data_IF_648299075505
#
_entry.id   IF_648299075505
#
_cell.length_a   1.000
_cell.length_b   1.000
_cell.length_c   1.000
_cell.angle_alpha   90.00
_cell.angle_beta   90.00
_cell.angle_gamma   90.00
#
_symmetry.space_group_name_H-M   'P 1'
#
loop_
_entity.id
_entity.type
_entity.pdbx_description
1 polymer ?
#
# COMPACT_ATOMS: atom_id res chain seq x y z
N UNK A 1 37.24 -16.75 -57.97
CA UNK A 1 36.67 -17.28 -56.54
C UNK A 1 36.06 -17.18 -55.55
N UNK A 2 35.41 -17.56 -54.97
CA UNK A 2 34.18 -16.73 -53.89
C UNK A 2 34.66 -17.10 -52.30
N UNK A 3 34.03 -15.99 -51.66
CA UNK A 3 34.34 -15.94 -49.85
C UNK A 3 34.66 -17.06 -48.77
N UNK A 4 35.06 -16.47 -47.86
CA UNK A 4 34.52 -16.86 -46.87
C UNK A 4 34.96 -15.88 -45.92
N UNK A 5 34.11 -15.10 -45.72
CA UNK A 5 33.95 -13.81 -44.70
C UNK A 5 33.13 -14.57 -43.55
N UNK A 6 33.80 -15.23 -42.31
CA UNK A 6 33.06 -16.01 -41.02
C UNK A 6 32.03 -15.25 -40.44
N UNK A 7 31.22 -15.15 -41.22
CA UNK A 7 30.39 -13.92 -39.88
C UNK A 7 30.21 -15.00 -38.82
N UNK A 8 30.38 -14.23 -37.40
CA UNK A 8 30.20 -14.50 -36.02
C UNK A 8 28.19 -13.63 -35.90
N UNK A 9 27.35 -14.22 -36.71
CA UNK A 9 26.21 -14.43 -36.07
C UNK A 9 25.53 -14.91 -35.87
N UNK A 10 25.68 -15.17 -34.22
CA UNK A 10 24.39 -16.36 -33.20
C UNK A 10 24.16 -14.85 -32.62
N UNK A 11 23.71 -13.77 -32.59
CA UNK A 11 22.82 -13.29 -31.55
C UNK A 11 21.82 -14.15 -30.48
N UNK A 12 22.29 -14.12 -29.73
CA UNK A 12 21.43 -14.66 -28.36
C UNK A 12 20.18 -14.00 -28.24
N UNK A 13 18.55 -15.05 -28.79
CA UNK A 13 17.46 -14.40 -28.63
C UNK A 13 17.12 -14.65 -27.13
N UNK A 14 17.83 -14.82 -26.05
CA UNK A 14 17.49 -14.95 -24.62
C UNK A 14 17.75 -14.15 -23.59
N UNK A 15 17.68 -12.24 -24.24
CA UNK A 15 17.42 -11.39 -23.94
C UNK A 15 15.42 -11.06 -23.73
N UNK A 16 15.45 -12.30 -22.78
CA UNK A 16 13.78 -12.35 -22.57
C UNK A 16 13.83 -10.86 -21.81
N UNK A 17 12.89 -10.07 -21.97
CA UNK A 17 12.68 -8.40 -21.39
C UNK A 17 12.35 -8.71 -19.86
N UNK A 18 13.62 -8.51 -19.33
CA UNK A 18 13.06 -8.43 -17.71
C UNK A 18 12.14 -8.01 -17.51
N UNK A 19 11.61 -8.91 -16.64
CA UNK A 19 10.37 -8.48 -16.01
C UNK A 19 10.69 -7.58 -14.66
N UNK A 20 10.76 -6.20 -14.98
CA UNK A 20 11.43 -5.09 -13.85
C UNK A 20 10.07 -5.08 -12.77
N UNK A 21 10.50 -4.65 -11.81
CA UNK A 21 9.54 -4.70 -10.28
C UNK A 21 8.18 -3.57 -11.16
N UNK A 22 8.19 -3.25 -11.81
CA UNK A 22 7.17 -2.26 -12.68
C UNK A 22 6.30 -3.26 -13.31
N UNK A 23 6.86 -4.46 -14.11
CA UNK A 23 6.15 -4.82 -14.64
C UNK A 23 4.99 -5.87 -13.80
N UNK A 24 5.19 -6.06 -12.99
CA UNK A 24 4.19 -6.53 -11.58
C UNK A 24 3.28 -6.13 -11.35
N UNK A 25 2.31 -6.95 -11.57
CA UNK A 25 0.71 -6.73 -11.50
C UNK A 25 0.23 -5.85 -10.05
N UNK A 26 -0.05 -5.19 -10.18
CA UNK A 26 -0.95 -4.45 -8.44
C UNK A 26 -1.60 -5.22 -7.73
N UNK A 27 -2.23 -6.12 -7.79
CA UNK A 27 -3.03 -7.23 -7.01
C UNK A 27 -1.96 -7.90 -6.80
N UNK A 28 -1.04 -8.35 -7.11
CA UNK A 28 0.14 -9.13 -6.72
C UNK A 28 1.00 -8.55 -5.29
N UNK A 29 1.56 -7.39 -5.60
CA UNK A 29 1.92 -6.70 -4.73
C UNK A 29 1.04 -6.10 -3.61
N UNK A 30 -0.60 -5.81 -3.70
CA UNK A 30 -1.15 -5.65 -2.55
C UNK A 30 -1.76 -7.16 -2.20
N UNK A 31 -1.71 -8.19 -2.51
CA UNK A 31 -1.10 -9.52 -2.06
C UNK A 31 -0.55 -9.51 -0.96
N UNK A 32 0.64 -9.45 -1.63
CA UNK A 32 1.94 -9.39 -0.72
C UNK A 32 1.41 -8.78 0.37
N UNK A 33 1.15 -6.93 0.54
CA UNK A 33 1.76 -6.28 1.75
C UNK A 33 0.65 -6.47 2.59
N UNK A 34 -0.69 -7.35 2.38
CA UNK A 34 -1.29 -7.91 3.48
C UNK A 34 -0.05 -9.08 4.30
N UNK A 35 0.40 -9.37 4.16
CA UNK A 35 1.74 -10.18 4.90
C UNK A 35 2.73 -9.32 5.63
N UNK A 36 2.94 -8.11 4.73
CA UNK A 36 3.52 -7.08 5.70
C UNK A 36 3.23 -6.31 6.93
N UNK A 37 4.18 -5.89 7.18
CA UNK A 37 3.93 -5.06 8.96
C UNK A 37 3.77 -3.23 7.89
N UNK A 38 2.86 -2.54 8.59
CA UNK A 38 2.18 -1.52 7.74
C UNK A 38 3.57 -0.13 7.71
N UNK A 39 4.85 -0.02 8.72
CA UNK A 39 6.05 0.26 8.45
C UNK A 39 6.64 -0.02 7.11
N UNK A 40 6.65 -1.38 6.96
CA UNK A 40 7.14 -1.91 5.81
C UNK A 40 6.47 -1.73 4.55
N UNK A 41 5.32 -1.70 4.75
CA UNK A 41 4.72 -1.22 3.35
C UNK A 41 4.95 0.24 2.98
N UNK A 42 5.09 1.05 3.85
CA UNK A 42 5.25 2.51 3.96
C UNK A 42 6.98 3.08 2.99
N UNK A 43 7.81 1.97 3.83
CA UNK A 43 8.83 1.70 3.09
C UNK A 43 9.15 1.32 1.61
N UNK A 44 8.34 0.01 1.22
CA UNK A 44 8.52 -0.36 0.02
C UNK A 44 7.28 0.79 -0.78
N UNK A 45 6.63 1.39 -0.73
CA UNK A 45 6.23 2.28 -1.53
C UNK A 45 6.84 3.69 -1.73
N UNK A 46 7.43 3.62 -1.49
CA UNK A 46 9.15 4.78 -1.80
C UNK A 46 9.85 3.89 -2.99
N UNK A 47 10.13 2.43 -3.37
CA UNK A 47 10.63 2.23 -3.96
C UNK A 47 10.00 2.39 -5.54
N UNK A 48 8.99 1.98 -5.65
CA UNK A 48 8.31 2.23 -6.97
C UNK A 48 7.18 2.95 -7.64
N UNK A 49 6.42 2.54 -8.34
CA UNK A 49 5.12 3.13 -8.95
C UNK A 49 3.96 2.31 -8.87
N UNK A 50 4.20 0.79 -8.61
CA UNK A 50 3.72 -0.26 -8.46
C UNK A 50 3.24 -0.58 -7.35
N UNK A 51 3.82 -0.59 -6.24
CA UNK A 51 4.77 -0.39 -5.24
C UNK A 51 3.66 0.72 -4.09
N UNK A 52 4.39 1.65 -4.99
CA UNK A 52 3.34 2.99 -4.49
C UNK A 52 1.65 2.85 -4.74
N UNK A 53 1.54 2.59 -6.09
CA UNK A 53 0.08 2.27 -6.15
C UNK A 53 -0.45 1.44 -5.06
N UNK A 54 -0.15 0.29 -5.03
CA UNK A 54 -0.33 -0.98 -4.39
C UNK A 54 -0.39 -0.38 -3.09
N UNK A 55 0.11 -0.14 -2.00
CA UNK A 55 0.86 0.38 -0.98
C UNK A 55 -1.33 1.41 -0.31
N UNK A 56 -1.46 2.20 -1.25
CA UNK A 56 -3.10 2.95 -1.54
C UNK A 56 -4.20 2.06 -1.38
N UNK A 57 -4.22 0.50 -1.16
CA UNK A 57 -5.27 -0.39 -1.58
C UNK A 57 -5.87 -0.35 -0.49
N UNK A 58 -7.40 -0.13 -0.51
CA UNK A 58 -7.91 -0.31 0.22
C UNK A 58 -8.03 -2.07 0.87
N UNK A 59 -7.55 -3.15 0.27
CA UNK A 59 -7.66 -4.22 0.77
C UNK A 59 -6.59 -4.67 1.65
N UNK A 60 -5.20 -3.79 1.07
CA UNK A 60 -4.39 -4.21 2.09
C UNK A 60 -4.23 -3.75 3.50
N UNK A 61 -5.05 -2.08 3.66
CA UNK A 61 -5.74 -1.37 4.75
C UNK A 61 -6.71 -2.45 5.66
N UNK A 62 -7.54 -3.27 5.10
CA UNK A 62 -8.50 -3.40 5.98
C UNK A 62 -8.03 -4.65 6.21
N UNK A 63 -7.13 -5.60 5.78
CA UNK A 63 -6.27 -6.40 6.49
C UNK A 63 -5.40 -5.85 7.73
N UNK A 64 -4.87 -4.92 7.45
CA UNK A 64 -4.10 -4.02 9.11
C UNK A 64 -5.38 -3.35 9.77
N UNK A 65 -6.56 -3.83 9.65
CA UNK A 65 -6.99 -2.63 10.65
C UNK A 65 -7.83 -3.91 11.73
N UNK A 66 -8.39 -3.22 12.96
CA UNK A 66 -8.98 -4.28 13.76
C UNK A 66 -10.43 -4.57 13.26
N UNK A 67 -11.05 -5.45 13.45
CA UNK A 67 -12.23 -5.21 12.91
C UNK A 67 -13.21 -4.73 13.92
N UNK A 68 -13.12 -4.08 14.64
CA UNK A 68 -13.92 -3.17 15.22
C UNK A 68 -13.94 -1.65 14.43
N UNK A 69 -12.99 -1.24 13.96
CA UNK A 69 -12.28 -0.22 13.61
C UNK A 69 -13.72 1.04 13.12
N UNK A 70 -14.53 0.33 12.84
CA UNK A 70 -15.87 1.24 12.02
C UNK A 70 -16.18 1.73 13.66
N UNK A 71 -16.44 1.26 14.55
CA UNK A 71 -16.56 1.66 15.73
C UNK A 71 -16.09 2.86 16.49
N UNK A 72 -14.79 2.37 16.44
CA UNK A 72 -13.82 2.94 17.17
C UNK A 72 -13.21 4.51 16.23
N UNK A 73 -13.57 4.53 14.80
CA UNK A 73 -13.58 5.55 13.99
C UNK A 73 -14.70 6.85 14.31
N UNK A 74 -16.49 6.29 14.47
CA UNK A 74 -17.33 6.88 14.71
C UNK A 74 -16.96 7.46 15.77
N UNK A 75 -16.42 6.85 16.98
CA UNK A 75 -16.63 7.46 18.76
C UNK A 75 -15.38 8.48 18.57
N UNK A 76 -14.29 7.82 17.75
CA UNK A 76 -13.25 9.22 17.76
C UNK A 76 -13.57 10.48 17.01
N UNK A 77 -14.31 10.52 16.19
CA UNK A 77 -15.08 11.20 15.26
C UNK A 77 -16.40 12.24 16.29
N UNK A 78 -17.16 11.23 16.72
CA UNK A 78 -18.10 12.33 17.71
C UNK A 78 -17.45 12.62 18.98
N UNK A 79 -16.35 12.61 19.50
CA UNK A 79 -15.58 13.09 20.41
C UNK A 79 -14.85 14.50 20.17
N UNK A 80 -14.64 14.33 18.77
CA UNK A 80 -13.72 15.72 18.28
C UNK A 80 -14.89 16.51 17.63
N UNK A 81 -15.96 16.34 17.44
CA UNK A 81 -17.18 17.48 16.92
C UNK A 81 -16.85 18.09 15.18
N UNK A 82 -15.90 17.04 14.86
CA UNK A 82 -15.80 17.04 13.23
C UNK A 82 -16.73 16.01 12.75
N UNK A 83 -17.92 17.05 12.39
CA UNK A 83 -18.88 16.28 11.56
C UNK A 83 -18.89 16.43 10.16
N UNK A 84 -18.14 17.38 9.61
CA UNK A 84 -17.36 17.56 8.38
C UNK A 84 -16.80 16.18 7.70
N UNK A 85 -15.59 16.15 8.42
CA UNK A 85 -14.72 15.03 7.94
C UNK A 85 -15.34 13.48 8.01
N UNK A 86 -16.11 13.23 8.73
CA UNK A 86 -17.01 12.08 9.01
C UNK A 86 -16.92 11.11 7.74
N UNK A 87 -17.62 12.44 6.40
CA UNK A 87 -17.32 10.92 5.05
C UNK A 87 -16.41 11.06 4.37
N UNK A 88 -15.26 11.82 4.46
CA UNK A 88 -13.99 12.13 4.02
C UNK A 88 -12.90 11.37 3.80
N UNK A 89 -13.01 10.85 5.47
CA UNK A 89 -12.22 9.75 6.23
C UNK A 89 -12.33 8.23 6.27
N UNK A 90 -13.49 8.19 6.11
CA UNK A 90 -14.36 6.94 5.66
C UNK A 90 -13.68 5.93 4.42
N UNK A 91 -13.61 7.47 3.25
CA UNK A 91 -13.14 6.98 1.80
C UNK A 91 -11.61 6.19 1.48
N UNK A 92 -10.64 5.95 3.02
CA UNK A 92 -9.61 4.90 2.38
C UNK A 92 -9.27 4.95 3.80
N UNK A 93 -8.70 3.31 3.84
CA UNK A 93 -8.54 2.97 4.78
C UNK A 93 -7.16 2.98 5.67
N UNK A 94 -6.14 3.60 4.85
CA UNK A 94 -5.11 4.10 5.01
C UNK A 94 -5.47 4.41 6.02
N UNK A 95 -6.10 5.96 6.09
CA UNK A 95 -5.78 7.47 6.88
C UNK A 95 -6.33 7.11 7.81
N UNK A 96 -7.62 5.99 8.10
CA UNK A 96 -8.94 4.98 9.13
C UNK A 96 -7.03 4.63 10.12
N UNK A 97 -6.33 3.74 9.46
CA UNK A 97 -5.00 3.54 10.53
C UNK A 97 -4.28 4.43 10.70
N UNK A 98 -3.90 5.23 10.24
CA UNK A 98 -2.92 6.28 10.41
C UNK A 98 -3.67 7.54 11.74
N UNK A 99 -5.10 7.64 11.57
CA UNK A 99 -6.06 8.27 12.61
C UNK A 99 -5.65 7.14 13.87
N UNK A 100 -5.91 6.03 13.54
CA UNK A 100 -5.91 5.62 14.62
C UNK A 100 -4.41 4.95 15.78
N UNK A 101 -3.15 5.07 14.94
CA UNK A 101 -1.93 5.17 15.40
C UNK A 101 -1.60 5.70 15.99
N UNK A 102 -2.58 7.60 16.07
CA UNK A 102 -2.39 8.20 16.85
C UNK A 102 -2.71 8.44 18.07
N UNK A 103 -2.18 9.00 19.25
CA UNK A 103 -2.70 8.81 20.60
C UNK A 103 -4.59 9.83 20.54
N UNK A 104 -5.21 8.80 20.58
CA UNK A 104 -7.07 9.39 20.73
C UNK A 104 -7.34 9.26 22.38
N UNK A 105 -7.83 10.73 22.19
CA UNK A 105 -9.13 10.94 23.16
C UNK A 105 -10.27 10.47 23.25
N UNK A 106 -10.33 9.33 24.30
CA UNK A 106 -11.71 8.38 23.96
C UNK A 106 -12.76 8.59 25.55
N UNK A 107 -12.30 9.86 26.39
CA UNK A 107 -13.02 10.30 27.28
C UNK A 107 -12.88 11.46 27.78
N UNK A 108 -13.33 12.59 26.91
CA UNK A 108 -12.88 13.85 27.52
C UNK A 108 -11.65 14.47 28.05
N UNK A 109 -10.48 13.90 27.37
CA UNK A 109 -9.24 14.03 28.16
C UNK A 109 -8.86 12.85 29.16
N UNK A 110 -9.98 12.13 29.93
CA UNK A 110 -9.13 11.83 31.12
C UNK A 110 -8.60 10.09 31.29
N UNK A 111 -8.00 10.00 29.87
CA UNK A 111 -7.99 8.18 29.82
C UNK A 111 -6.71 8.94 27.91
N UNK A 112 -5.51 8.66 28.21
CA UNK A 112 -4.69 8.48 26.84
C UNK A 112 -3.74 6.97 26.67
N UNK A 113 -4.15 6.61 25.42
CA UNK A 113 -2.98 5.08 25.31
C UNK A 113 -2.16 5.63 23.99
#
# INVERSE_FOLDING_TARGET
>A
MGVASSSIAGSEPFAGKLCGLEDVPENCVTAMFMYMEPPEICLLARVNKSFHRASRSDAVWEHKLPPNYKFLVRRILEDQNEVGEKEKLIIRKKEIYARLCRPNLFDAGTKRK
#
